data_IF_386467743766
#
_entry.id   IF_386467743766
#
_cell.length_a   1.000
_cell.length_b   1.000
_cell.length_c   1.000
_cell.angle_alpha   90.00
_cell.angle_beta   90.00
_cell.angle_gamma   90.00
#
_symmetry.space_group_name_H-M   'P 1'
#
loop_
_entity.id
_entity.type
_entity.pdbx_description
1 polymer ?
#
# COMPACT_ATOMS: atom_id res chain seq x y z
N UNK A 1 11.53 8.51 -2.97
CA UNK A 1 11.49 9.19 -4.13
C UNK A 1 10.15 8.56 -5.32
N UNK A 2 9.49 9.09 -6.04
CA UNK A 2 8.46 8.98 -6.54
C UNK A 2 9.02 7.49 -7.75
N UNK A 3 9.92 8.02 -8.34
CA UNK A 3 10.65 7.00 -9.45
C UNK A 3 10.54 5.57 -8.79
N UNK A 4 11.24 5.26 -7.56
CA UNK A 4 11.57 4.26 -6.84
C UNK A 4 9.97 3.91 -6.62
N UNK A 5 9.07 4.63 -6.20
CA UNK A 5 8.23 4.00 -5.73
C UNK A 5 7.56 3.09 -7.25
N UNK A 6 7.44 3.65 -8.17
CA UNK A 6 7.01 3.28 -9.38
C UNK A 6 7.71 2.01 -10.16
N UNK A 7 8.84 1.96 -9.76
CA UNK A 7 9.47 0.63 -10.01
C UNK A 7 9.15 -0.34 -9.08
N UNK A 8 9.15 -0.11 -7.90
CA UNK A 8 8.69 -1.18 -6.78
C UNK A 8 7.05 -1.58 -7.03
N UNK A 9 6.13 -0.70 -7.61
CA UNK A 9 4.85 -1.28 -7.92
C UNK A 9 5.05 -1.88 -9.49
N UNK A 10 5.62 -1.33 -10.33
CA UNK A 10 6.11 -2.25 -11.34
C UNK A 10 6.61 -3.55 -11.19
N UNK A 11 7.69 -4.03 -10.22
CA UNK A 11 7.85 -5.25 -10.02
C UNK A 11 7.06 -6.05 -9.00
N UNK A 12 6.17 -5.92 -8.22
CA UNK A 12 4.59 -6.58 -7.62
C UNK A 12 4.41 -6.81 -8.54
N UNK A 13 3.47 -5.61 -9.32
CA UNK A 13 2.55 -6.23 -10.67
C UNK A 13 2.97 -7.59 -11.42
N UNK A 14 4.39 -7.15 -11.74
CA UNK A 14 4.67 -7.87 -12.93
C UNK A 14 5.02 -9.71 -12.02
N UNK A 15 5.50 -9.68 -10.87
CA UNK A 15 5.77 -10.93 -9.99
C UNK A 15 3.93 -11.36 -9.64
N UNK A 16 3.31 -10.71 -9.84
CA UNK A 16 1.77 -11.24 -9.22
C UNK A 16 1.03 -12.10 -10.83
N UNK A 17 1.55 -11.15 -11.91
CA UNK A 17 1.33 -11.70 -13.20
C UNK A 17 1.59 -12.79 -13.42
N UNK A 18 3.07 -13.11 -12.92
CA UNK A 18 4.07 -14.21 -13.50
C UNK A 18 3.69 -15.75 -12.75
N UNK A 19 2.64 -15.29 -11.61
CA UNK A 19 2.03 -16.62 -10.68
C UNK A 19 0.65 -16.22 -10.91
N UNK A 20 0.18 -15.64 -11.79
CA UNK A 20 -1.38 -15.54 -12.09
C UNK A 20 -2.22 -15.04 -11.14
N UNK A 21 -1.38 -13.93 -9.83
CA UNK A 21 -2.20 -13.96 -8.73
C UNK A 21 -2.82 -12.33 -9.55
N UNK A 22 -3.86 -11.91 -9.24
CA UNK A 22 -4.74 -10.75 -9.57
C UNK A 22 -4.90 -9.87 -8.66
N UNK A 23 -4.69 -8.28 -8.28
CA UNK A 23 -4.81 -7.57 -7.37
C UNK A 23 -6.02 -6.96 -7.89
N UNK A 24 -7.43 -6.87 -6.27
CA UNK A 24 -8.59 -6.79 -6.71
C UNK A 24 -8.51 -5.15 -6.50
N UNK A 25 -8.47 -4.33 -7.18
CA UNK A 25 -8.49 -2.83 -7.81
C UNK A 25 -9.07 -2.01 -7.23
N UNK A 26 -10.39 -2.63 -6.67
CA UNK A 26 -11.76 -1.62 -5.28
C UNK A 26 -10.90 -1.51 -4.14
N UNK A 27 -9.97 -2.62 -4.01
CA UNK A 27 -8.73 -2.43 -2.57
C UNK A 27 -7.49 -1.98 -2.68
N UNK A 28 -7.26 -1.73 -3.80
CA UNK A 28 -5.79 -1.38 -4.40
C UNK A 28 -5.72 0.75 -4.00
N UNK A 29 -4.92 0.55 -3.66
CA UNK A 29 -4.46 2.09 -3.22
C UNK A 29 -3.31 2.11 -3.51
N UNK A 30 -2.66 3.31 -4.52
CA UNK A 30 -1.10 3.50 -5.05
C UNK A 30 -1.13 5.40 -4.58
N UNK A 31 0.72 5.17 -4.43
CA UNK A 31 0.75 6.56 -4.24
C UNK A 31 0.62 7.31 -2.84
N UNK A 32 -0.22 6.93 -2.30
CA UNK A 32 -0.59 8.05 -1.13
C UNK A 32 0.35 8.26 -0.20
N UNK A 33 0.52 9.64 0.44
CA UNK A 33 1.00 9.80 2.08
C UNK A 33 1.12 9.33 2.76
N UNK A 34 -0.32 8.80 2.87
CA UNK A 34 -1.24 8.01 4.09
C UNK A 34 -1.93 7.06 3.54
N UNK A 35 -1.73 5.66 4.43
CA UNK A 35 -1.95 4.22 4.42
C UNK A 35 -2.35 3.78 5.60
N UNK A 36 -3.67 3.56 5.24
CA UNK A 36 -4.01 2.29 7.07
C UNK A 36 -4.33 0.84 6.24
N UNK A 37 -3.06 -0.16 7.39
CA UNK A 37 -2.17 -1.26 7.13
C UNK A 37 -2.54 -1.41 8.53
N UNK A 38 -3.41 -3.17 8.29
CA UNK A 38 -3.53 -3.92 9.61
C UNK A 38 -3.88 -2.84 10.70
N UNK A 39 -4.83 -2.33 10.74
CA UNK A 39 -5.46 -1.21 11.88
C UNK A 39 -4.05 -0.21 12.68
N UNK A 40 -3.48 0.01 11.38
CA UNK A 40 -2.40 0.95 11.57
C UNK A 40 -2.46 2.31 10.66
N UNK A 41 -2.33 3.85 10.99
CA UNK A 41 -2.17 4.66 10.55
C UNK A 41 -0.83 4.89 10.17
N UNK A 42 -0.19 4.81 8.44
CA UNK A 42 1.02 5.06 8.14
C UNK A 42 1.31 6.16 7.55
N UNK A 43 2.37 7.34 7.81
CA UNK A 43 2.16 8.61 7.15
C UNK A 43 3.77 9.17 7.05
N UNK A 44 4.17 10.21 6.75
CA UNK A 44 5.59 10.79 6.55
C UNK A 44 5.96 11.12 8.07
N UNK A 45 5.14 11.16 9.35
CA UNK A 45 5.22 11.58 10.56
C UNK A 45 6.18 9.59 11.01
N UNK A 46 5.73 9.12 10.88
CA UNK A 46 5.32 7.74 11.16
C UNK A 46 4.24 6.33 11.08
N UNK A 47 4.91 5.47 12.36
CA UNK A 47 3.47 4.53 12.16
C UNK A 47 2.52 4.74 13.50
N UNK A 48 1.38 5.23 13.04
CA UNK A 48 0.44 5.13 14.37
C UNK A 48 -1.05 4.71 14.21
N UNK A 49 -1.22 3.96 15.57
CA UNK A 49 -2.31 2.81 15.92
C UNK A 49 -3.93 3.72 15.08
N UNK A 50 -4.64 2.94 14.26
CA UNK A 50 -5.90 3.36 13.90
C UNK A 50 -6.69 3.86 15.00
N UNK A 51 -6.97 4.81 14.74
CA UNK A 51 -8.02 5.78 16.01
C UNK A 51 -9.70 4.83 15.77
N UNK A 52 -9.93 4.29 14.76
CA UNK A 52 -11.39 3.38 14.85
C UNK A 52 -11.47 2.05 15.43
N UNK A 53 -9.84 2.30 15.79
CA UNK A 53 -10.02 0.63 16.56
C UNK A 53 -9.50 0.81 17.89
N UNK A 54 -9.77 2.04 18.44
CA UNK A 54 -9.71 2.51 20.01
C UNK A 54 -10.86 2.88 21.14
N UNK A 55 -11.73 2.80 19.81
CA UNK A 55 -13.08 2.97 20.28
C UNK A 55 -14.03 1.76 20.54
#
# INVERSE_FOLDING_TARGET
TWERHLQHVREVLQTLRKHRLYANLDKCTFGMTKVQYLGYVMDEEGVHVDPEKIQ
#
